data_IF_285437656649
#
_entry.id   IF_285437656649
#
_cell.length_a   1.000
_cell.length_b   1.000
_cell.length_c   1.000
_cell.angle_alpha   90.00
_cell.angle_beta   90.00
_cell.angle_gamma   90.00
#
_symmetry.space_group_name_H-M   'P 1'
#
loop_
_entity.id
_entity.type
_entity.pdbx_description
1 polymer ?
#
# COMPACT_ATOMS: atom_id res chain seq x y z
N UNK A 1 -3.63 -2.03 -13.67
CA UNK A 1 -3.58 -1.10 -12.57
C UNK A 1 -4.19 -2.34 -11.41
N UNK A 2 -3.85 -1.25 -10.56
CA UNK A 2 -3.93 -2.36 -9.24
C UNK A 2 -4.75 -2.72 -8.96
N UNK A 3 -4.60 -3.97 -7.99
CA UNK A 3 -6.17 -4.70 -7.87
C UNK A 3 -6.81 -4.34 -6.31
N UNK A 4 -7.99 -4.14 -6.15
CA UNK A 4 -8.47 -3.09 -5.05
C UNK A 4 -8.51 -4.45 -3.71
N UNK A 5 -8.27 -3.73 -2.51
CA UNK A 5 -8.12 -4.61 -1.25
C UNK A 5 -8.37 -3.70 -0.34
N UNK A 6 -8.95 -4.15 0.41
CA UNK A 6 -8.99 -3.41 2.26
C UNK A 6 -8.18 -4.05 3.00
N UNK A 7 -7.66 -3.00 3.82
CA UNK A 7 -6.94 -3.84 5.05
C UNK A 7 -6.84 -4.87 5.58
N UNK A 8 -8.59 -4.83 6.57
CA UNK A 8 -8.25 -6.28 6.51
C UNK A 8 -8.41 -7.44 5.98
N UNK A 9 -8.72 -7.22 4.96
CA UNK A 9 -8.39 -8.33 3.76
C UNK A 9 -6.57 -8.81 3.57
N UNK A 10 -6.20 -7.74 3.31
CA UNK A 10 -5.20 -7.88 3.12
C UNK A 10 -4.17 -8.49 4.16
N UNK A 11 -4.32 -7.99 5.38
CA UNK A 11 -3.90 -8.34 6.80
C UNK A 11 -4.19 -9.56 6.85
N UNK A 12 -5.37 -10.27 6.68
CA UNK A 12 -5.82 -11.89 7.01
C UNK A 12 -4.77 -12.89 5.84
N UNK A 13 -4.35 -12.04 4.39
CA UNK A 13 -3.73 -13.03 3.43
C UNK A 13 -2.30 -13.16 3.71
N UNK A 14 -1.88 -11.99 4.29
CA UNK A 14 -0.71 -11.40 4.39
C UNK A 14 -0.12 -12.54 6.22
N UNK A 15 -0.82 -12.49 7.11
CA UNK A 15 -0.36 -13.50 7.96
C UNK A 15 -0.85 -14.60 7.69
N UNK A 16 -1.36 -15.20 6.82
CA UNK A 16 -1.89 -17.09 5.88
C UNK A 16 -0.18 -17.18 5.54
N UNK A 17 -0.01 -16.31 4.65
CA UNK A 17 1.11 -16.92 3.98
C UNK A 17 2.60 -16.86 4.50
N UNK A 18 2.52 -15.55 5.91
CA UNK A 18 3.31 -15.23 7.19
C UNK A 18 3.06 -15.52 8.55
N UNK A 19 3.10 -16.73 8.99
CA UNK A 19 2.50 -17.04 9.88
C UNK A 19 3.39 -16.50 11.10
N UNK A 20 4.42 -16.18 10.85
CA UNK A 20 5.58 -15.45 12.26
C UNK A 20 5.08 -14.25 12.89
N UNK A 21 4.18 -13.27 11.38
CA UNK A 21 3.76 -11.99 11.62
C UNK A 21 2.75 -12.01 12.43
N UNK A 22 2.58 -10.59 12.76
CA UNK A 22 0.91 -10.89 14.19
C UNK A 22 0.42 -9.44 13.34
N UNK A 23 -0.94 -10.13 13.29
CA UNK A 23 -1.81 -8.75 12.81
C UNK A 23 -1.99 -7.76 13.30
N UNK A 24 -2.04 -7.55 13.98
CA UNK A 24 -1.85 -5.73 14.28
C UNK A 24 -0.53 -5.46 13.84
N UNK A 25 0.59 -5.56 14.27
CA UNK A 25 1.92 -5.15 13.44
C UNK A 25 1.64 -4.86 12.09
N UNK A 26 1.22 -5.82 11.25
CA UNK A 26 0.79 -5.41 9.45
C UNK A 26 -0.48 -4.55 9.95
N UNK A 27 -1.20 -4.29 10.28
CA UNK A 27 -2.45 -3.49 10.66
C UNK A 27 -1.61 -2.12 10.68
N UNK A 28 -0.97 -1.72 11.75
CA UNK A 28 -0.63 -0.62 12.24
C UNK A 28 0.57 -0.01 11.19
N UNK A 29 1.22 -0.78 10.28
CA UNK A 29 1.96 -0.27 9.44
C UNK A 29 1.38 -0.09 8.46
N UNK A 30 0.23 -0.70 7.63
CA UNK A 30 -0.98 -0.06 6.88
C UNK A 30 -1.41 0.92 6.88
N UNK A 31 -1.93 1.26 8.07
CA UNK A 31 -2.56 2.88 8.32
C UNK A 31 -1.68 3.62 8.75
N UNK A 32 -0.18 3.37 8.99
CA UNK A 32 0.41 4.44 9.05
C UNK A 32 0.90 5.06 7.57
N UNK A 33 1.02 4.13 6.61
CA UNK A 33 1.57 4.08 5.18
C UNK A 33 0.15 5.16 4.73
N UNK A 34 -0.96 4.84 5.06
CA UNK A 34 -2.35 4.96 4.50
C UNK A 34 -2.18 6.73 5.36
N UNK A 35 -2.25 6.82 5.77
CA UNK A 35 -2.64 8.12 6.26
C UNK A 35 -1.74 9.05 6.23
N UNK A 36 -0.23 8.82 5.97
CA UNK A 36 0.63 9.64 5.25
C UNK A 36 0.55 9.74 3.72
N UNK A 37 -0.35 8.81 2.99
CA UNK A 37 -0.43 8.41 1.52
C UNK A 37 -1.77 9.39 0.94
N UNK A 38 -2.60 9.68 1.96
CA UNK A 38 -3.98 10.47 1.92
C UNK A 38 -3.76 11.70 2.53
N UNK A 39 -2.76 12.30 2.86
CA UNK A 39 -2.23 13.54 3.37
C UNK A 39 -1.46 14.43 2.75
N UNK A 40 -1.21 13.19 1.12
CA UNK A 40 -0.70 14.29 0.34
C UNK A 40 1.17 13.65 0.01
N UNK A 41 1.51 12.83 1.30
CA UNK A 41 2.95 12.28 1.23
C UNK A 41 3.21 11.82 -0.34
N UNK A 42 4.05 11.79 -1.13
CA UNK A 42 5.13 11.43 -1.80
C UNK A 42 6.01 10.51 -1.63
N UNK A 43 5.72 9.44 -3.07
CA UNK A 43 7.50 8.96 -3.20
C UNK A 43 8.53 10.26 -3.60
N UNK A 44 9.55 9.92 -3.25
CA UNK A 44 11.05 10.92 -3.70
C UNK A 44 10.57 10.92 -5.40
N UNK A 45 9.98 9.95 -5.96
CA UNK A 45 10.07 10.32 -7.14
C UNK A 45 8.65 11.26 -8.18
N UNK A 46 8.00 11.57 -7.05
CA UNK A 46 6.91 12.65 -7.24
C UNK A 46 5.51 11.34 -7.10
N UNK A 47 5.46 10.42 -7.51
CA UNK A 47 4.67 9.13 -7.32
C UNK A 47 3.70 9.33 -6.54
N UNK A 48 2.69 8.52 -6.34
CA UNK A 48 1.83 8.73 -5.30
C UNK A 48 2.39 7.24 -4.70
N UNK A 49 2.51 7.38 -2.97
CA UNK A 49 2.32 5.94 -2.30
C UNK A 49 2.08 4.67 -2.82
N UNK A 50 2.79 3.72 -2.94
CA UNK A 50 2.09 2.11 -2.97
C UNK A 50 1.82 1.15 -1.38
N UNK A 51 0.53 2.05 -1.30
CA UNK A 51 0.66 1.59 0.80
C UNK A 51 0.81 -0.03 0.80
N UNK A 52 0.18 -0.58 0.10
CA UNK A 52 0.57 -1.96 0.12
C UNK A 52 2.01 -2.13 0.41
N UNK A 53 3.17 -1.97 -0.41
CA UNK A 53 4.67 -1.84 -0.73
C UNK A 53 5.06 -1.32 0.68
N UNK A 54 4.46 -0.34 0.89
CA UNK A 54 5.18 0.95 1.81
C UNK A 54 5.26 0.26 3.28
N UNK A 55 4.21 -0.28 3.74
CA UNK A 55 4.11 -0.87 4.65
C UNK A 55 5.39 -1.58 5.61
N UNK A 56 6.19 -2.05 4.15
CA UNK A 56 7.37 -2.91 4.92
C UNK A 56 8.90 -1.95 4.00
N UNK A 57 8.24 -1.44 3.04
CA UNK A 57 9.62 -0.04 2.32
C UNK A 57 9.74 1.28 2.58
N UNK A 58 8.85 1.37 3.64
CA UNK A 58 8.80 2.83 3.62
C UNK A 58 7.76 3.55 2.80
N UNK A 59 7.88 5.19 2.71
CA UNK A 59 7.28 5.47 1.98
C UNK A 59 7.04 6.19 0.45
N UNK A 60 7.48 4.46 -0.14
CA UNK A 60 7.89 4.70 -1.54
C UNK A 60 6.87 4.29 -2.30
N UNK A 61 6.85 4.41 -4.14
CA UNK A 61 5.66 4.10 -5.06
C UNK A 61 6.37 2.54 -5.65
N UNK A 62 5.37 1.99 -5.75
CA UNK A 62 5.54 0.71 -6.62
C UNK A 62 6.53 0.59 -7.39
N UNK A 63 6.99 1.64 -8.53
CA UNK A 63 8.12 1.58 -9.57
C UNK A 63 9.77 1.59 -8.82
N UNK A 64 9.59 2.50 -7.70
CA UNK A 64 10.76 2.81 -6.86
C UNK A 64 10.96 1.63 -5.87
N UNK A 65 10.02 0.83 -5.33
CA UNK A 65 10.21 -0.57 -4.74
C UNK A 65 10.59 -1.65 -5.96
N UNK A 66 10.03 -2.34 -6.46
CA UNK A 66 10.20 -3.62 -7.82
C UNK A 66 10.94 -2.60 -8.78
N UNK A 67 11.07 -1.68 -9.06
CA UNK A 67 11.67 -1.29 -10.82
C UNK A 67 10.45 -1.52 -11.53
N UNK A 68 9.60 -2.15 -11.68
CA UNK A 68 8.23 -2.24 -12.57
C UNK A 68 7.45 -0.88 -12.99
N UNK A 69 7.20 -1.07 -13.77
CA UNK A 69 6.08 0.12 -14.47
C UNK A 69 5.01 -0.19 -14.19
N UNK A 70 4.08 -1.35 -14.04
CA UNK A 70 2.73 -1.73 -14.30
C UNK A 70 2.74 -2.94 -12.95
N UNK A 71 1.32 -1.93 -12.02
CA UNK A 71 1.14 -2.80 -11.21
C UNK A 71 0.15 -3.93 -11.16
N UNK A 72 -0.15 -4.09 -12.65
CA UNK A 72 -1.25 -5.40 -12.71
C UNK A 72 -1.29 -6.27 -12.05
N UNK A 73 -1.87 -6.87 -11.59
CA UNK A 73 -2.16 -7.83 -10.45
C UNK A 73 -1.49 -7.48 -9.00
N UNK A 74 -0.72 -6.53 -8.75
CA UNK A 74 -0.61 -5.86 -6.86
C UNK A 74 -1.62 -5.65 -6.62
N UNK A 75 -1.59 -5.73 -5.70
CA UNK A 75 -2.88 -5.11 -4.48
C UNK A 75 -2.54 -3.46 -3.94
N UNK A 76 -3.42 -3.00 -3.77
CA UNK A 76 -3.69 -1.56 -3.45
C UNK A 76 -4.73 -1.62 -2.41
N UNK A 77 -4.77 -0.33 -1.52
CA UNK A 77 -6.02 -0.20 -0.43
C UNK A 77 -6.98 0.21 -1.04
N UNK A 78 -8.40 0.19 -0.69
CA UNK A 78 -9.32 0.43 -1.66
C UNK A 78 -9.85 1.87 -1.51
N UNK A 79 -9.36 2.25 0.25
CA UNK A 79 -9.31 3.95 0.39
C UNK A 79 -8.40 4.58 -0.19
N UNK A 80 -7.27 4.13 -0.69
CA UNK A 80 -5.92 5.16 -0.99
C UNK A 80 -6.49 5.04 -3.21
N UNK A 81 -6.69 3.90 -3.04
CA UNK A 81 -7.71 4.21 -4.77
C UNK A 81 -8.61 5.55 -4.62
N UNK A 82 -9.55 5.19 -3.80
CA UNK A 82 -10.37 6.17 -3.94
C UNK A 82 -9.89 7.56 -3.35
N UNK A 83 -9.10 8.09 -2.55
CA UNK A 83 -8.46 9.09 -2.29
C UNK A 83 -7.65 9.77 -4.13
N UNK A 84 -6.69 8.74 -4.63
CA UNK A 84 -6.40 9.23 -5.59
C UNK A 84 -7.36 9.57 -6.85
N UNK A 85 -8.58 8.83 -7.06
CA UNK A 85 -9.28 8.86 -7.66
C UNK A 85 -10.24 10.37 -7.51
N UNK A 86 -9.94 10.91 -6.75
CA UNK A 86 -10.94 12.03 -6.09
C UNK A 86 -9.76 13.29 -6.31
N UNK A 87 -8.72 13.21 -6.95
CA UNK A 87 -7.68 14.09 -7.37
C UNK A 87 -7.31 14.24 -8.68
N UNK A 88 -8.27 12.86 -9.36
CA UNK A 88 -8.23 13.27 -10.95
C UNK A 88 -8.97 13.99 -11.67
#
# INVERSE_FOLDING_TARGET
MFEPISIKKYVDLYVKNNPSEKKREVEERLRDVLHHAVTGTKCRCGNPIWVVGGADAGFSCFTCITGESSPNEDYEIDEHLSYLNQLR
#
